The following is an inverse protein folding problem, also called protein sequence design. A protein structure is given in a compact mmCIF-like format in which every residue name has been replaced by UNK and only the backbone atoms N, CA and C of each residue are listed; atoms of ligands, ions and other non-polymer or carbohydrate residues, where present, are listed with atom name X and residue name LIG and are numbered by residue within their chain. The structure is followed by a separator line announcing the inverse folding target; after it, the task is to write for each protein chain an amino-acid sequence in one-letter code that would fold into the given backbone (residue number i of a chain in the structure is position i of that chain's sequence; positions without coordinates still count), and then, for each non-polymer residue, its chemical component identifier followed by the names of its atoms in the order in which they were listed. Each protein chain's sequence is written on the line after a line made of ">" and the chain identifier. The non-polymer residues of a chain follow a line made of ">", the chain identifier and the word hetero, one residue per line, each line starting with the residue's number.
data_IF_846866083301
#
_entry.id   IF_846866083301
#
_cell.length_a   1.000
_cell.length_b   1.000
_cell.length_c   1.000
_cell.angle_alpha   90.00
_cell.angle_beta   90.00
_cell.angle_gamma   90.00
#
_symmetry.space_group_name_H-M   'P 1'
#
loop_
_entity.id
_entity.type
_entity.pdbx_description
1 polymer ?
#
# COMPACT_ATOMS: atom_id res chain seq x y z
N UNK A 1 5.83 -2.12 -24.95
CA UNK A 1 5.06 -0.35 -24.09
C UNK A 1 3.86 -0.64 -24.09
N UNK A 2 2.53 -0.85 -24.55
CA UNK A 2 1.67 -0.63 -24.56
C UNK A 2 0.59 -1.62 -23.54
N UNK A 3 1.24 -3.24 -23.62
CA UNK A 3 0.58 -4.19 -22.51
C UNK A 3 1.27 -4.16 -20.94
N UNK A 4 2.74 -3.30 -20.84
CA UNK A 4 2.77 -3.02 -19.50
C UNK A 4 2.32 -2.12 -18.83
N UNK A 5 1.63 -0.83 -20.04
CA UNK A 5 1.21 0.22 -19.35
C UNK A 5 -0.30 -0.21 -18.91
N UNK A 6 -0.89 -0.87 -19.57
CA UNK A 6 -1.95 -1.15 -19.32
C UNK A 6 -2.90 -2.62 -18.22
N UNK A 7 -0.97 -3.25 -18.13
CA UNK A 7 -0.98 -4.18 -16.56
C UNK A 7 -0.97 -3.10 -15.55
N UNK A 8 -0.26 -1.98 -15.57
CA UNK A 8 0.41 -1.17 -14.32
C UNK A 8 -0.55 -0.22 -13.95
N UNK A 9 -1.46 0.13 -15.26
CA UNK A 9 -3.02 0.70 -15.10
C UNK A 9 -3.86 -0.16 -14.03
N UNK A 10 -4.50 -1.01 -15.04
CA UNK A 10 -4.81 -1.70 -14.29
C UNK A 10 -5.16 -2.40 -12.74
N UNK A 11 -3.59 -2.75 -12.43
CA UNK A 11 -2.88 -3.20 -11.30
C UNK A 11 -2.91 -1.92 -10.06
N UNK A 12 -2.73 -0.82 -10.50
CA UNK A 12 -2.49 0.45 -9.58
C UNK A 12 -4.07 0.62 -9.24
N UNK A 13 -5.10 0.65 -10.51
CA UNK A 13 -6.39 1.00 -10.07
C UNK A 13 -6.92 0.19 -8.63
N UNK A 14 -6.75 -0.78 -9.38
CA UNK A 14 -7.12 -2.04 -8.29
C UNK A 14 -6.91 -2.06 -7.14
N UNK A 15 -5.03 -1.55 -6.59
CA UNK A 15 -4.93 -1.09 -5.61
C UNK A 15 -4.99 -0.08 -4.83
N UNK A 16 -5.57 1.20 -5.60
CA UNK A 16 -6.29 2.29 -4.91
C UNK A 16 -7.75 1.96 -4.73
N UNK A 17 -8.15 1.28 -5.36
CA UNK A 17 -9.68 0.71 -4.80
C UNK A 17 -9.82 -0.41 -3.95
N UNK A 18 -8.63 -1.13 -2.76
CA UNK A 18 -8.74 -1.68 -1.99
C UNK A 18 -8.57 -1.16 -1.03
N UNK A 19 -7.58 -0.05 -1.18
CA UNK A 19 -6.97 0.93 -0.50
C UNK A 19 -8.38 1.64 0.20
N UNK A 20 -9.22 1.80 -0.67
CA UNK A 20 -10.47 2.96 -0.47
C UNK A 20 -11.18 1.88 0.23
N UNK A 21 -11.89 0.11 0.35
CA UNK A 21 -12.10 -0.35 1.16
C UNK A 21 -11.48 -0.23 2.40
N UNK A 22 -10.27 -0.07 2.42
CA UNK A 22 -9.65 -0.41 3.80
C UNK A 22 -9.52 0.94 4.34
N UNK A 23 -9.44 2.31 4.14
CA UNK A 23 -9.55 3.48 4.36
C UNK A 23 -11.29 3.81 5.06
N UNK A 24 -11.93 3.64 3.99
CA UNK A 24 -13.44 4.52 3.92
C UNK A 24 -14.33 3.31 4.71
N UNK A 25 -14.33 1.95 3.87
CA UNK A 25 -15.13 1.26 4.53
C UNK A 25 -14.60 0.22 5.63
N UNK A 26 -13.14 0.48 6.35
CA UNK A 26 -12.43 -0.04 7.08
C UNK A 26 -12.51 -1.48 7.42
N UNK A 27 -12.77 -2.24 5.90
CA UNK A 27 -13.08 -3.46 6.12
C UNK A 27 -11.25 -4.19 5.99
N UNK A 28 -10.68 -4.15 6.94
CA UNK A 28 -8.84 -4.35 7.62
C UNK A 28 -8.73 -5.83 7.61
N UNK A 29 -10.30 -6.84 7.33
CA UNK A 29 -9.67 -8.27 6.37
C UNK A 29 -9.09 -8.71 5.25
N UNK A 30 -9.44 -7.60 4.56
CA UNK A 30 -8.40 -7.38 3.69
C UNK A 30 -6.84 -7.29 3.51
N UNK A 31 -6.21 -6.67 4.74
CA UNK A 31 -4.98 -6.93 5.25
C UNK A 31 -4.84 -8.16 5.82
N UNK A 32 -3.41 -8.87 4.74
CA UNK A 32 -2.72 -9.79 5.00
C UNK A 32 -2.09 -9.97 6.56
N UNK A 33 -2.59 -11.18 7.13
CA UNK A 33 -2.28 -11.61 8.83
C UNK A 33 -3.00 -10.26 10.00
N UNK A 34 -3.80 -9.49 9.25
CA UNK A 34 -4.77 -9.12 10.06
C UNK A 34 -5.92 -10.24 10.77
N UNK A 35 -5.78 -9.96 11.89
CA UNK A 35 -6.94 -11.14 12.80
C UNK A 35 -7.73 -10.10 13.60
N UNK A 36 -8.64 -9.84 13.52
CA UNK A 36 -9.65 -9.51 14.26
C UNK A 36 -10.00 -9.71 16.30
N UNK A 37 -9.51 -10.60 15.77
CA UNK A 37 -9.96 -11.28 17.48
C UNK A 37 -8.68 -10.90 18.22
N UNK A 38 -7.16 -10.78 17.70
CA UNK A 38 -6.15 -10.42 18.27
C UNK A 38 -5.86 -8.95 18.30
N UNK A 39 -6.76 -7.99 17.20
CA UNK A 39 -6.22 -6.82 17.27
C UNK A 39 -6.86 -5.97 18.36
N UNK A 40 -6.21 -5.01 19.53
CA UNK A 40 -6.14 -4.38 20.29
C UNK A 40 -5.88 -2.75 20.22
N UNK A 41 -5.80 -2.81 18.90
CA UNK A 41 -5.18 -1.42 18.47
C UNK A 41 -6.62 -0.45 17.96
N UNK A 42 -6.15 0.87 17.38
CA UNK A 42 -7.04 1.84 17.26
C UNK A 42 -7.01 0.90 15.33
N UNK A 43 -8.22 0.87 15.10
CA UNK A 43 -9.02 0.40 13.82
C UNK A 43 -8.72 1.42 12.29
N UNK A 44 -9.13 2.82 13.14
CA UNK A 44 -9.49 3.59 12.17
C UNK A 44 -8.21 4.32 11.91
N UNK A 45 -7.20 4.51 12.93
CA UNK A 45 -6.05 4.77 12.75
C UNK A 45 -5.15 3.95 11.74
N UNK A 46 -5.07 2.23 12.03
CA UNK A 46 -4.64 1.44 11.00
C UNK A 46 -5.68 1.12 10.04
N UNK A 47 -6.76 1.61 9.18
CA UNK A 47 -7.20 1.66 8.11
C UNK A 47 -7.02 3.45 7.21
N UNK A 48 -6.74 4.40 8.29
CA UNK A 48 -6.35 5.75 7.41
C UNK A 48 -4.75 5.14 6.65
N UNK A 49 -3.95 4.88 7.89
CA UNK A 49 -2.88 4.16 7.44
C UNK A 49 -2.20 2.84 6.36
N UNK A 50 -3.33 2.14 6.61
CA UNK A 50 -2.89 1.02 5.18
C UNK A 50 -3.80 1.96 3.71
N UNK A 51 -4.69 2.38 4.08
CA UNK A 51 -5.34 2.64 3.27
C UNK A 51 -4.27 4.08 2.42
N UNK A 52 -3.75 4.80 3.00
CA UNK A 52 -2.77 5.83 2.70
C UNK A 52 -2.01 5.23 1.89
N UNK A 53 -1.39 4.46 2.54
CA UNK A 53 0.26 3.46 1.81
C UNK A 53 -0.57 3.06 0.25
N UNK A 54 -1.85 2.00 0.31
CA UNK A 54 -2.43 1.48 -0.75
C UNK A 54 -2.28 2.63 -1.75
N UNK A 55 -3.04 4.19 -1.70
CA UNK A 55 -3.00 4.85 -2.18
C UNK A 55 -1.71 5.71 -3.04
N UNK A 56 -0.69 5.65 -2.25
CA UNK A 56 0.75 5.60 -2.66
C UNK A 56 1.42 5.36 -3.82
N UNK A 57 1.24 3.50 -2.91
CA UNK A 57 1.87 2.32 -3.99
C UNK A 57 0.84 2.03 -5.63
N UNK A 58 -0.34 2.39 -5.36
CA UNK A 58 -1.60 2.66 -6.31
C UNK A 58 -0.89 3.67 -7.54
N UNK A 59 -0.61 4.72 -7.19
CA UNK A 59 -0.18 5.87 -7.89
C UNK A 59 1.15 5.68 -8.64
N UNK A 60 1.85 5.42 -7.50
CA UNK A 60 3.65 4.86 -8.19
C UNK A 60 3.30 4.09 -9.05
N UNK A 61 2.58 3.24 -9.02
CA UNK A 61 2.60 2.10 -9.81
C UNK A 61 1.89 2.62 -11.11
N UNK A 62 1.18 3.08 -11.53
CA UNK A 62 0.13 3.79 -12.58
C UNK A 62 1.53 4.91 -13.54
N UNK A 63 2.20 5.66 -12.48
CA UNK A 63 3.31 6.40 -13.11
C UNK A 63 4.86 5.64 -13.66
N UNK A 64 4.90 4.33 -13.03
CA UNK A 64 6.11 3.62 -13.09
C UNK A 64 6.47 3.30 -14.73
N UNK A 65 5.76 2.61 -15.73
CA UNK A 65 5.63 2.67 -17.28
C UNK A 65 6.48 4.00 -17.72
N UNK A 66 5.82 4.99 -17.82
CA UNK A 66 6.42 6.59 -17.67
C UNK A 66 7.53 6.93 -17.88
N UNK A 67 7.92 6.35 -15.87
CA UNK A 67 9.09 6.95 -15.75
C UNK A 67 10.37 5.56 -16.35
N UNK A 68 9.86 4.34 -16.83
CA UNK A 68 10.60 3.62 -17.65
C UNK A 68 11.13 3.74 -18.75
N UNK A 69 10.08 4.26 -19.32
CA UNK A 69 9.73 4.94 -20.80
C UNK A 69 11.14 6.36 -21.42
N UNK A 70 10.88 7.01 -20.00
CA UNK A 70 11.55 8.24 -19.85
C UNK A 70 13.05 8.11 -19.47
N UNK A 71 13.15 7.44 -18.71
CA UNK A 71 14.81 7.53 -18.06
C UNK A 71 15.30 5.95 -17.96
N UNK A 72 14.62 5.20 -18.12
CA UNK A 72 14.97 3.99 -18.19
C UNK A 72 15.14 3.08 -17.11
N UNK A 73 15.83 2.03 -17.09
CA UNK A 73 15.77 0.58 -15.97
C UNK A 73 16.12 1.49 -14.28
N UNK A 74 16.50 2.84 -14.27
CA UNK A 74 17.29 3.05 -12.66
C UNK A 74 16.04 3.32 -12.66
N UNK A 75 14.75 4.18 -12.81
CA UNK A 75 13.09 4.04 -12.22
C UNK A 75 12.85 2.51 -11.48
N UNK A 76 12.89 1.81 -11.99
CA UNK A 76 12.46 0.29 -11.69
C UNK A 76 13.31 -0.21 -10.23
N UNK A 77 14.61 0.01 -10.50
CA UNK A 77 15.29 0.45 -9.13
C UNK A 77 14.70 0.91 -8.14
N UNK A 78 14.62 2.39 -8.21
CA UNK A 78 13.93 3.23 -6.92
C UNK A 78 12.66 3.06 -6.45
N UNK A 79 12.01 2.57 -7.51
CA UNK A 79 10.67 2.07 -7.80
C UNK A 79 10.39 0.82 -6.50
N UNK A 80 11.38 -0.11 -6.95
CA UNK A 80 12.01 -1.24 -5.94
C UNK A 80 11.72 -0.99 -4.57
N UNK A 81 12.96 -0.45 -4.03
CA UNK A 81 13.85 0.11 -2.95
C UNK A 81 12.64 0.88 -1.92
N UNK A 82 11.86 2.21 -2.89
CA UNK A 82 10.46 2.64 -2.18
C UNK A 82 9.68 2.04 -1.58
N UNK A 83 8.89 0.82 -2.25
CA UNK A 83 7.96 -0.09 -2.09
C UNK A 83 8.58 -0.70 -1.25
N UNK A 84 9.72 -1.48 -1.10
CA UNK A 84 10.54 -2.18 -0.05
C UNK A 84 10.79 -1.73 1.99
N UNK A 85 11.04 -0.39 1.29
CA UNK A 85 11.41 0.72 2.76
C UNK A 85 10.01 1.01 2.92
N UNK A 86 8.63 1.17 2.17
CA UNK A 86 7.66 1.81 2.38
C UNK A 86 6.79 0.58 3.53
N UNK A 87 7.10 -0.43 2.61
CA UNK A 87 6.43 -1.51 3.17
C UNK A 87 7.07 -2.17 4.94
N UNK A 88 7.94 -1.73 4.89
CA UNK A 88 8.69 -2.15 6.32
C UNK A 88 8.71 -0.93 7.42
N UNK A 89 8.21 0.31 6.90
CA UNK A 89 7.75 1.43 7.62
C UNK A 89 5.91 1.46 7.94
N UNK A 90 5.53 0.62 7.10
CA UNK A 90 3.88 0.12 6.85
C UNK A 90 3.81 -0.73 7.98
N UNK A 91 4.82 -1.90 8.21
CA UNK A 91 4.76 -3.31 9.07
C UNK A 91 4.93 -2.43 10.15
N UNK A 92 5.94 -2.19 10.69
CA UNK A 92 6.28 -0.86 12.05
C UNK A 92 4.88 -0.42 12.70
N UNK A 93 4.88 0.38 11.57
CA UNK A 93 3.65 1.64 12.31
C UNK A 93 2.11 0.52 12.64
N UNK A 94 2.31 -0.27 11.54
CA UNK A 94 0.70 -1.14 11.81
C UNK A 94 1.41 -2.30 13.32
N UNK A 95 2.50 -2.43 13.49
CA UNK A 95 2.80 -3.29 14.95
C UNK A 95 2.49 -2.81 16.30
N UNK A 96 2.84 -0.86 16.30
CA UNK A 96 3.24 -0.29 17.05
C UNK A 96 1.58 0.16 17.47
N UNK A 97 0.59 0.37 16.33
CA UNK A 97 -1.13 0.29 16.40
C UNK A 97 -1.28 -0.45 17.51
N UNK A 98 -1.05 -1.86 17.39
CA UNK A 98 -1.32 -3.06 17.60
C UNK A 98 -1.29 -2.98 19.19
N UNK A 99 0.51 -2.65 19.77
CA UNK A 99 0.62 -2.65 21.18
C UNK A 99 0.44 -1.69 21.59
N UNK A 100 0.01 -0.39 21.61
CA UNK A 100 -0.31 1.00 21.77
C UNK A 100 -1.02 1.27 22.68
N UNK A 101 -2.03 0.19 22.81
CA UNK A 101 -3.28 0.18 23.63
C UNK A 101 -3.31 -0.67 24.53
N UNK A 102 -2.05 -1.31 25.14
CA UNK A 102 -1.67 -1.66 26.44
C UNK A 102 -0.85 -1.08 27.22
N UNK A 103 -1.88 0.06 28.15
CA UNK A 103 -1.24 0.83 28.96
C UNK A 103 -2.58 0.64 30.06
#
# INVERSE_FOLDING_TARGET
>A
MLAGFLVCLFVGLLIIFLGYQIHVKKRLFLLAGYQEETFVGDKNKLAKLSGAFSYIVGVATIILPLGLEKIGNVVGIVYAILIVLGTIVFIIKANLLNKSTIK
#
